data_IF_773270664254
#
_entry.id   IF_773270664254
#
_cell.length_a   1.000
_cell.length_b   1.000
_cell.length_c   1.000
_cell.angle_alpha   90.00
_cell.angle_beta   90.00
_cell.angle_gamma   90.00
#
_symmetry.space_group_name_H-M   'P 1'
#
loop_
_entity.id
_entity.type
_entity.pdbx_description
1 polymer ?
#
# COMPACT_ATOMS: atom_id res chain seq x y z
N UNK A 1 -13.09 0.05 -16.74
CA UNK A 1 -12.05 -1.00 -16.36
C UNK A 1 -12.12 -1.05 -14.80
N UNK A 2 -11.96 -2.09 -13.79
CA UNK A 2 -12.40 -1.65 -12.30
C UNK A 2 -10.92 -2.57 -11.75
N UNK A 3 -10.53 -1.98 -11.02
CA UNK A 3 -8.96 -2.36 -10.63
C UNK A 3 -9.53 -2.63 -9.28
N UNK A 4 -8.45 -3.29 -7.80
CA UNK A 4 -8.82 -2.84 -6.57
C UNK A 4 -7.96 -1.92 -5.67
N UNK A 5 -6.63 -1.45 -6.23
CA UNK A 5 -5.95 -0.07 -6.21
C UNK A 5 -5.70 0.02 -6.87
N UNK A 6 -4.22 1.40 -7.38
CA UNK A 6 -3.63 1.79 -8.03
C UNK A 6 -2.31 0.94 -8.26
N UNK A 7 -1.93 0.01 -7.32
CA UNK A 7 -0.83 -0.72 -7.07
C UNK A 7 -0.95 -1.90 -7.36
N UNK A 8 -2.36 -2.64 -7.48
CA UNK A 8 -2.37 -3.79 -7.58
C UNK A 8 -3.02 -3.93 -9.00
N UNK A 9 -2.54 -4.14 -9.82
CA UNK A 9 -2.59 -4.79 -11.38
C UNK A 9 -3.61 -6.06 -11.06
N UNK A 10 -4.60 -5.90 -10.69
CA UNK A 10 -5.48 -7.60 -10.74
C UNK A 10 -7.08 -6.86 -11.34
N UNK A 11 -7.53 -6.68 -12.44
CA UNK A 11 -8.39 -6.37 -13.02
C UNK A 11 -9.82 -6.66 -12.55
N UNK A 12 -10.76 -6.25 -11.74
CA UNK A 12 -11.83 -7.05 -11.38
C UNK A 12 -12.97 -7.02 -12.64
N UNK A 13 -13.27 -6.31 -13.43
CA UNK A 13 -13.97 -6.00 -14.69
C UNK A 13 -14.27 -4.88 -15.11
N UNK A 14 -14.91 -4.54 -15.82
CA UNK A 14 -15.79 -3.90 -16.89
C UNK A 14 -16.82 -2.56 -16.26
N UNK A 15 -16.75 -1.70 -15.74
CA UNK A 15 -17.98 -0.78 -14.83
C UNK A 15 -19.09 -0.57 -16.63
N UNK A 16 -18.55 -0.55 -17.62
CA UNK A 16 -18.97 -0.29 -19.03
C UNK A 16 -20.06 -1.24 -19.43
N UNK A 17 -19.92 -2.75 -18.91
CA UNK A 17 -20.25 -4.05 -19.36
C UNK A 17 -20.94 -4.82 -17.75
N UNK A 18 -20.57 -4.60 -17.22
CA UNK A 18 -21.74 -5.05 -15.81
C UNK A 18 -21.35 -3.74 -14.66
N UNK A 19 -22.56 -3.50 -13.65
CA UNK A 19 -22.75 -2.61 -12.82
C UNK A 19 -21.74 -2.80 -11.90
N UNK A 20 -21.31 -2.09 -11.31
CA UNK A 20 -20.06 -2.18 -10.35
C UNK A 20 -20.25 -2.56 -8.61
N UNK A 21 -21.21 -2.92 -8.52
CA UNK A 21 -21.91 -3.74 -7.43
C UNK A 21 -21.72 -5.51 -7.89
N UNK A 22 -22.11 -5.64 -9.04
CA UNK A 22 -21.77 -6.64 -9.32
C UNK A 22 -19.90 -7.60 -9.61
N UNK A 23 -19.48 -6.55 -10.02
CA UNK A 23 -18.27 -6.72 -10.05
C UNK A 23 -17.35 -6.34 -8.39
N UNK A 24 -17.81 -5.98 -7.59
CA UNK A 24 -17.57 -6.02 -6.41
C UNK A 24 -18.15 -6.96 -5.43
N UNK A 25 -19.09 -7.97 -5.53
CA UNK A 25 -19.32 -8.92 -5.20
C UNK A 25 -18.67 -10.41 -5.93
N UNK A 26 -18.20 -10.26 -7.11
CA UNK A 26 -17.77 -11.27 -7.50
C UNK A 26 -16.56 -11.96 -7.11
N UNK A 27 -16.44 -12.97 -7.29
CA UNK A 27 -15.61 -13.98 -6.75
C UNK A 27 -13.82 -13.13 -6.81
N UNK A 28 -13.77 -12.43 -8.00
CA UNK A 28 -12.04 -12.13 -8.85
C UNK A 28 -12.44 -10.97 -7.29
N UNK A 29 -12.87 -10.12 -6.94
CA UNK A 29 -12.73 -8.71 -6.38
C UNK A 29 -12.28 -9.35 -4.65
N UNK A 30 -13.76 -10.61 -4.33
CA UNK A 30 -13.47 -10.85 -2.93
C UNK A 30 -12.09 -11.92 -2.58
N UNK A 31 -11.36 -12.34 -3.56
CA UNK A 31 -9.87 -13.07 -3.47
C UNK A 31 -8.55 -11.54 -3.75
N UNK A 32 -9.04 -10.47 -4.78
CA UNK A 32 -8.21 -9.35 -4.37
C UNK A 32 -8.41 -8.57 -3.07
N UNK A 33 -9.32 -8.49 -2.37
CA UNK A 33 -9.42 -7.83 -0.95
C UNK A 33 -8.72 -9.09 -0.04
N UNK A 34 -8.89 -10.13 -0.22
CA UNK A 34 -8.02 -11.59 0.76
C UNK A 34 -6.58 -10.73 0.55
N UNK A 35 -6.30 -11.01 -0.73
CA UNK A 35 -4.91 -11.03 -1.23
C UNK A 35 -4.20 -9.61 -0.05
N UNK A 36 -5.00 -8.82 -0.22
CA UNK A 36 -4.83 -7.12 0.59
C UNK A 36 -4.55 -7.77 1.77
N UNK A 37 -5.40 -8.05 2.42
CA UNK A 37 -5.73 -8.33 3.79
C UNK A 37 -4.13 -9.09 4.41
N UNK A 38 -3.60 -10.02 3.18
CA UNK A 38 -2.73 -11.08 3.60
C UNK A 38 -1.40 -10.72 3.89
N UNK A 39 -1.36 -9.30 3.57
CA UNK A 39 -0.26 -8.49 2.99
C UNK A 39 0.66 -9.19 1.66
N UNK A 40 -0.17 -9.51 0.68
CA UNK A 40 0.39 -9.97 -0.85
C UNK A 40 0.43 -8.67 -1.66
N UNK A 41 0.64 -7.86 -1.29
CA UNK A 41 0.47 -6.44 -2.28
C UNK A 41 1.93 -5.86 -1.80
N UNK A 42 2.47 -5.14 -3.20
CA UNK A 42 3.94 -4.67 -3.35
C UNK A 42 4.11 -3.81 -2.13
N UNK A 43 3.29 -3.01 -1.30
CA UNK A 43 3.16 -1.79 -0.38
C UNK A 43 1.93 -0.79 -0.45
N UNK A 44 1.16 -0.72 0.48
CA UNK A 44 0.31 0.41 0.69
C UNK A 44 0.48 1.85 0.72
N UNK A 45 0.74 2.55 -0.75
CA UNK A 45 1.55 4.09 -0.79
C UNK A 45 0.42 4.80 -0.75
N UNK A 46 -0.25 4.96 0.24
CA UNK A 46 -1.07 5.82 0.79
C UNK A 46 -0.41 6.28 2.00
N UNK A 47 -0.63 7.93 2.16
CA UNK A 47 0.57 8.71 3.30
C UNK A 47 -0.37 8.32 4.64
N UNK A 48 -1.53 8.01 4.97
CA UNK A 48 -2.12 7.47 5.78
C UNK A 48 -2.16 5.82 6.08
N UNK A 49 -1.71 5.49 5.36
CA UNK A 49 -0.85 3.83 5.09
C UNK A 49 0.51 3.76 5.84
N UNK A 50 1.39 4.69 5.11
CA UNK A 50 2.70 4.74 5.33
C UNK A 50 3.10 5.31 6.41
N UNK A 51 2.41 5.91 7.48
CA UNK A 51 2.39 6.94 8.64
C UNK A 51 2.09 5.68 9.52
N UNK A 52 1.41 4.78 9.36
CA UNK A 52 1.20 3.15 10.07
C UNK A 52 1.96 2.33 9.76
N UNK A 53 2.72 1.91 8.77
CA UNK A 53 3.77 1.26 8.66
C UNK A 53 5.45 1.91 9.43
N UNK A 54 5.53 3.02 8.93
CA UNK A 54 6.38 3.74 10.19
C UNK A 54 6.30 3.47 11.79
N UNK A 55 5.11 3.28 11.82
CA UNK A 55 4.98 3.58 13.72
C UNK A 55 5.24 1.96 13.83
N UNK A 56 5.19 1.30 12.56
CA UNK A 56 5.58 -0.64 12.46
C UNK A 56 7.22 -0.92 12.87
N UNK A 57 7.99 0.05 11.61
CA UNK A 57 9.17 0.22 11.98
C UNK A 57 10.33 0.82 12.49
N UNK A 58 9.56 0.45 13.84
CA UNK A 58 10.29 1.32 14.87
C UNK A 58 12.20 1.20 14.74
N UNK A 59 12.27 -0.04 14.53
CA UNK A 59 14.33 -0.59 13.63
C UNK A 59 14.94 0.15 12.64
N UNK A 60 13.87 0.36 11.86
CA UNK A 60 14.12 0.99 10.87
C UNK A 60 14.14 2.85 10.74
N UNK A 61 13.18 3.12 12.07
CA UNK A 61 13.66 4.59 12.80
C UNK A 61 14.48 4.93 13.59
N UNK A 62 14.79 3.98 14.28
CA UNK A 62 15.80 4.06 14.93
C UNK A 62 17.51 4.39 14.36
N UNK A 63 17.31 3.44 13.63
CA UNK A 63 18.96 3.40 12.89
C UNK A 63 19.13 4.29 12.31
N UNK A 64 17.61 5.02 11.51
CA UNK A 64 17.57 6.04 10.61
C UNK A 64 17.94 7.56 11.42
N UNK A 65 17.48 7.94 12.72
CA UNK A 65 18.00 8.73 13.95
C UNK A 65 19.63 8.64 14.08
N UNK A 66 19.91 7.56 14.22
CA UNK A 66 21.27 6.80 14.76
C UNK A 66 21.74 7.45 13.58
N UNK A 67 21.65 7.02 12.24
CA UNK A 67 22.75 7.58 11.01
C UNK A 67 22.33 9.20 10.94
N UNK A 68 21.47 9.68 11.38
CA UNK A 68 21.94 11.06 11.19
C UNK A 68 22.47 11.57 12.61
N UNK A 69 22.48 11.31 13.53
CA UNK A 69 23.18 11.75 14.81
C UNK A 69 25.01 11.66 14.28
N UNK A 70 24.54 10.33 13.68
CA UNK A 70 26.38 9.91 13.56
C UNK A 70 26.82 10.57 12.34
N UNK A 71 26.30 11.19 11.22
CA UNK A 71 26.40 11.90 9.93
C UNK A 71 25.64 12.87 9.21
N UNK A 72 26.09 13.86 10.51
CA UNK A 72 24.39 15.09 10.17
C UNK A 72 24.54 15.84 8.64
N UNK A 73 26.13 15.65 8.27
CA UNK A 73 26.27 16.09 6.90
C UNK A 73 25.41 15.56 5.74
N UNK A 74 24.94 14.65 5.94
CA UNK A 74 24.23 13.68 4.74
C UNK A 74 22.63 14.02 5.19
N UNK A 75 22.22 14.77 6.15
CA UNK A 75 21.21 14.74 6.55
C UNK A 75 19.76 15.93 5.44
N UNK A 76 20.73 16.09 4.75
CA UNK A 76 19.82 17.44 3.94
C UNK A 76 19.23 18.10 4.33
N UNK A 77 19.59 18.95 5.53
CA UNK A 77 18.51 19.72 6.14
C UNK A 77 19.23 20.97 5.72
N UNK A 78 19.00 21.48 4.58
CA UNK A 78 19.09 23.44 4.39
C UNK A 78 17.29 23.94 4.31
#
# INVERSE_FOLDING_TARGET
NVYPCIFLDELLGNAQEQPLREIWRSRKAKKARQKIRDRGCPGCWVECEAFRDIHRDIVGLVSTAFRALMHPSTAGIN
#
